data_IF_344492495698
#
_entry.id   IF_344492495698
#
_cell.length_a   1.000
_cell.length_b   1.000
_cell.length_c   1.000
_cell.angle_alpha   90.00
_cell.angle_beta   90.00
_cell.angle_gamma   90.00
#
_symmetry.space_group_name_H-M   'P 1'
#
loop_
_entity.id
_entity.type
_entity.pdbx_description
1 polymer ?
#
# COMPACT_ATOMS: atom_id res chain seq x y z
N UNK A 1 19.90 -4.78 -6.90
CA UNK A 1 19.60 -4.66 -5.60
C UNK A 1 18.39 -5.76 -5.19
N UNK A 2 19.07 -6.88 -4.00
CA UNK A 2 17.53 -7.48 -3.50
C UNK A 2 16.79 -6.53 -2.82
N UNK A 3 15.32 -7.74 -2.77
CA UNK A 3 14.42 -6.62 -2.01
C UNK A 3 14.66 -6.46 -0.53
N UNK A 4 15.10 -7.34 0.19
CA UNK A 4 15.98 -6.87 1.60
C UNK A 4 16.65 -5.65 1.55
N UNK A 5 17.98 -5.25 0.75
CA UNK A 5 18.61 -4.01 0.73
C UNK A 5 17.71 -2.82 0.55
N UNK A 6 17.00 -3.28 -0.81
CA UNK A 6 15.55 -2.34 -0.89
C UNK A 6 14.63 -1.75 0.61
N UNK A 7 14.67 -2.67 1.07
CA UNK A 7 13.43 -2.34 2.20
C UNK A 7 14.49 -1.92 3.45
N UNK A 8 15.70 -2.15 3.78
CA UNK A 8 16.20 -1.67 4.37
C UNK A 8 16.79 -0.02 3.99
N UNK A 9 17.33 -0.06 3.31
CA UNK A 9 17.67 1.65 2.42
C UNK A 9 15.97 2.31 2.78
N UNK A 10 15.08 2.17 2.51
CA UNK A 10 13.88 2.97 2.64
C UNK A 10 13.45 2.73 4.02
N UNK A 11 13.79 1.93 5.09
CA UNK A 11 13.48 2.00 6.47
C UNK A 11 14.56 3.12 6.99
N UNK A 12 16.02 2.58 6.62
CA UNK A 12 17.05 4.12 6.82
C UNK A 12 16.25 5.33 6.63
N UNK A 13 15.65 5.83 5.13
CA UNK A 13 15.58 6.95 4.59
C UNK A 13 14.45 7.35 5.57
N UNK A 14 13.56 6.41 5.88
CA UNK A 14 12.06 7.04 6.82
C UNK A 14 12.30 7.24 7.75
N UNK A 15 14.08 6.32 8.68
CA UNK A 15 14.29 7.03 9.91
C UNK A 15 14.78 8.46 10.28
N UNK A 16 15.77 8.56 9.02
CA UNK A 16 16.35 9.94 8.35
C UNK A 16 15.42 11.06 8.86
N UNK A 17 14.18 10.64 7.73
CA UNK A 17 13.17 11.98 6.90
C UNK A 17 12.30 12.28 8.59
N UNK A 18 11.83 11.41 9.48
CA UNK A 18 11.22 11.17 10.68
C UNK A 18 11.59 12.09 11.75
N UNK A 19 10.83 13.33 12.34
CA UNK A 19 10.82 13.77 13.21
C UNK A 19 11.46 13.41 14.55
N UNK A 20 11.21 12.13 14.66
CA UNK A 20 11.42 10.95 16.25
C UNK A 20 12.73 10.53 15.97
N UNK A 21 13.37 10.30 16.79
CA UNK A 21 14.44 9.66 16.98
C UNK A 21 13.76 7.92 17.29
N UNK A 22 15.15 7.09 16.86
CA UNK A 22 14.48 5.23 16.72
C UNK A 22 14.05 4.49 17.99
N UNK A 23 14.51 5.84 19.20
CA UNK A 23 13.90 5.25 20.63
C UNK A 23 12.15 5.59 19.98
N UNK A 24 12.05 7.18 20.37
CA UNK A 24 10.38 7.18 19.87
C UNK A 24 9.46 6.52 18.77
N UNK A 25 10.26 6.54 17.82
CA UNK A 25 9.58 5.42 17.12
C UNK A 25 9.81 3.94 17.59
N UNK A 26 10.55 2.92 18.33
CA UNK A 26 10.19 1.77 19.04
C UNK A 26 8.69 2.16 19.67
N UNK A 27 9.00 3.48 20.63
CA UNK A 27 7.63 2.90 21.53
C UNK A 27 6.19 3.41 21.11
N UNK A 28 6.33 4.58 19.99
CA UNK A 28 5.08 4.41 19.31
C UNK A 28 4.57 3.30 18.34
N UNK A 29 5.64 2.40 17.79
CA UNK A 29 5.11 1.17 17.53
C UNK A 29 4.60 0.15 18.34
N UNK A 30 5.38 0.36 19.81
CA UNK A 30 5.59 -0.88 20.84
C UNK A 30 3.34 -0.12 21.17
N UNK A 31 3.12 1.25 21.38
CA UNK A 31 1.88 1.15 21.17
C UNK A 31 0.73 0.97 20.70
N UNK A 32 0.97 1.08 19.06
CA UNK A 32 0.28 0.89 18.15
C UNK A 32 0.05 -0.87 17.76
N UNK A 33 1.02 -1.91 18.17
CA UNK A 33 1.39 -2.89 17.94
C UNK A 33 1.16 -3.93 18.97
N UNK A 34 0.97 -3.24 20.79
CA UNK A 34 0.54 -4.11 21.51
C UNK A 34 1.72 -4.69 22.28
N UNK A 35 2.51 -4.63 21.76
CA UNK A 35 3.70 -5.81 21.88
C UNK A 35 4.93 -4.53 22.37
N UNK A 36 6.06 -5.02 22.93
CA UNK A 36 7.14 -4.12 23.37
C UNK A 36 8.52 -4.23 22.39
N UNK A 37 8.55 -2.86 21.58
CA UNK A 37 9.64 -2.70 20.62
C UNK A 37 11.11 -2.10 21.20
N UNK A 38 12.18 -2.37 21.12
CA UNK A 38 12.84 -1.82 21.15
C UNK A 38 13.90 -0.94 20.42
N UNK A 39 14.47 0.26 20.54
CA UNK A 39 15.63 0.82 19.71
C UNK A 39 16.28 0.22 19.40
N UNK A 40 16.98 -1.22 19.53
CA UNK A 40 17.84 -1.64 19.83
C UNK A 40 17.64 -2.64 18.45
N UNK A 41 15.94 -3.39 18.45
CA UNK A 41 15.49 -4.05 17.13
C UNK A 41 15.66 -3.01 16.01
N UNK A 42 15.09 -2.02 16.09
CA UNK A 42 14.57 -1.23 14.82
C UNK A 42 16.21 -0.81 14.40
N UNK A 43 17.44 -0.36 15.64
CA UNK A 43 18.96 -0.54 14.98
C UNK A 43 19.34 -2.15 14.16
N UNK A 44 18.62 -3.00 15.03
CA UNK A 44 19.04 -4.21 14.46
C UNK A 44 18.91 -4.57 12.70
N UNK A 45 17.02 -4.08 12.28
CA UNK A 45 16.64 -4.27 11.49
C UNK A 45 17.48 -3.47 10.24
N UNK A 46 17.68 -1.94 10.00
CA UNK A 46 18.16 -1.03 9.59
C UNK A 46 19.95 -1.48 9.51
N UNK A 47 20.58 -1.63 10.49
CA UNK A 47 21.94 -1.81 9.95
C UNK A 47 22.28 -2.86 8.58
N UNK A 48 23.37 -2.34 8.22
CA UNK A 48 23.82 -3.13 6.90
C UNK A 48 24.84 -4.74 7.43
N UNK A 49 25.51 -4.70 8.91
CA UNK A 49 25.97 -5.91 8.97
C UNK A 49 25.02 -6.85 9.91
N UNK A 50 23.58 -6.81 9.86
CA UNK A 50 22.84 -7.55 10.56
C UNK A 50 22.16 -8.13 9.66
N UNK A 51 22.78 -9.07 8.75
CA UNK A 51 21.74 -9.67 7.61
C UNK A 51 20.82 -11.05 8.37
N UNK A 52 20.70 -11.20 9.43
CA UNK A 52 19.59 -12.56 10.07
C UNK A 52 18.51 -11.83 10.81
N UNK A 53 18.65 -10.29 11.01
CA UNK A 53 17.68 -9.49 11.53
C UNK A 53 16.99 -8.43 10.79
N UNK A 54 15.44 -9.13 10.58
CA UNK A 54 14.66 -8.87 10.11
C UNK A 54 12.95 -8.50 10.56
N UNK A 55 12.22 -6.93 10.53
CA UNK A 55 11.31 -6.59 10.66
C UNK A 55 10.16 -7.84 10.52
N UNK A 56 9.26 -8.35 11.37
CA UNK A 56 8.01 -9.00 10.99
C UNK A 56 7.30 -8.16 10.33
N UNK A 57 6.40 -8.88 8.73
CA UNK A 57 5.75 -8.16 8.14
C UNK A 57 4.85 -7.50 8.62
N UNK A 58 3.94 -7.76 9.61
CA UNK A 58 3.24 -6.74 10.69
C UNK A 58 3.03 -6.06 11.60
N UNK A 59 4.87 -5.63 10.88
CA UNK A 59 5.41 -4.58 11.86
C UNK A 59 5.99 -3.63 11.00
N UNK A 60 5.87 -3.39 9.66
CA UNK A 60 5.64 -3.09 8.82
C UNK A 60 4.86 -1.20 8.67
N UNK A 61 3.51 -2.10 8.79
CA UNK A 61 2.89 -1.09 8.70
C UNK A 61 3.02 -0.09 9.96
N UNK A 62 2.57 -0.71 10.99
CA UNK A 62 2.99 0.60 12.18
C UNK A 62 4.56 0.91 11.77
N UNK A 63 5.35 0.49 11.34
CA UNK A 63 6.68 1.63 10.98
C UNK A 63 6.23 2.49 9.96
N UNK A 64 5.70 2.38 8.99
CA UNK A 64 5.11 3.02 7.90
C UNK A 64 4.15 4.36 8.48
N UNK A 65 3.61 3.96 9.35
CA UNK A 65 2.45 4.78 10.38
C UNK A 65 3.22 6.15 10.85
N UNK A 66 4.02 5.65 11.59
CA UNK A 66 5.49 6.45 12.63
C UNK A 66 6.18 7.04 12.05
N UNK A 67 6.49 6.90 10.84
CA UNK A 67 7.74 7.54 10.27
C UNK A 67 7.39 8.35 9.11
N UNK A 68 5.53 8.22 8.78
CA UNK A 68 4.73 8.88 7.93
C UNK A 68 5.55 8.89 6.54
N UNK A 69 6.16 6.93 6.66
CA UNK A 69 6.44 6.50 5.06
C UNK A 69 5.88 5.48 4.59
N UNK A 70 5.25 5.70 3.36
CA UNK A 70 4.83 4.60 2.63
C UNK A 70 6.25 3.28 1.87
N UNK A 71 6.64 4.20 1.81
CA UNK A 71 8.17 3.54 1.08
C UNK A 71 8.46 2.04 1.66
N UNK A 72 8.40 1.61 2.88
CA UNK A 72 9.02 -0.02 2.79
C UNK A 72 7.65 -0.50 2.22
N UNK A 73 6.62 -0.24 2.66
CA UNK A 73 5.30 -1.32 2.18
C UNK A 73 5.02 -1.19 0.36
N UNK A 74 5.31 -0.54 -0.34
CA UNK A 74 5.69 0.26 -1.36
C UNK A 74 6.62 -0.57 -2.31
N UNK A 75 7.93 -1.17 -1.69
CA UNK A 75 8.54 -1.90 -2.17
C UNK A 75 8.34 -3.60 -2.33
N UNK A 76 7.72 -3.91 -1.06
CA UNK A 76 7.18 -5.06 -0.71
C UNK A 76 6.11 -5.61 -1.46
N UNK A 77 5.07 -4.73 -1.60
CA UNK A 77 4.28 -4.49 -3.02
C UNK A 77 4.66 -4.73 -4.34
N UNK A 78 5.32 -3.65 -4.39
CA UNK A 78 6.10 -3.68 -6.26
C UNK A 78 7.10 -4.98 -6.40
N UNK A 79 7.55 -5.62 -5.16
CA UNK A 79 8.52 -6.65 -5.46
C UNK A 79 7.61 -8.09 -5.57
N UNK A 80 6.02 -8.10 -4.95
CA UNK A 80 5.44 -9.08 -5.26
C UNK A 80 4.07 -8.72 -6.42
N UNK A 81 4.51 -7.78 -7.36
CA UNK A 81 3.97 -7.83 -8.49
C UNK A 81 2.24 -6.58 -8.45
N UNK A 82 2.18 -6.25 -7.33
CA UNK A 82 1.22 -5.09 -6.83
C UNK A 82 1.40 -4.00 -6.87
N UNK A 83 0.66 -2.81 -6.76
CA UNK A 83 0.56 -1.45 -6.56
C UNK A 83 0.18 -1.22 -5.36
N UNK A 84 0.67 -0.53 -4.30
CA UNK A 84 -0.27 0.21 -3.12
C UNK A 84 -0.68 1.50 -3.08
N UNK A 85 -1.96 1.74 -3.38
CA UNK A 85 -2.84 2.90 -3.24
C UNK A 85 -3.39 3.39 -1.55
N UNK A 86 -2.68 4.91 -1.35
CA UNK A 86 -3.60 5.95 -0.15
C UNK A 86 -4.93 5.20 -0.50
N UNK A 87 -5.38 4.92 0.56
CA UNK A 87 -7.22 4.12 0.51
C UNK A 87 -8.15 5.28 -0.04
N UNK A 88 -7.73 6.64 0.10
CA UNK A 88 -8.82 7.47 -1.15
C UNK A 88 -8.44 7.18 -1.83
N UNK A 89 -7.14 7.00 -2.83
CA UNK A 89 -7.56 6.81 -4.51
C UNK A 89 -7.78 5.56 -4.43
N UNK A 90 -7.38 4.43 -3.53
CA UNK A 90 -8.24 2.93 -3.77
C UNK A 90 -9.45 3.07 -3.78
N UNK A 91 -10.42 3.76 -3.45
CA UNK A 91 -12.11 3.89 -3.61
C UNK A 91 -12.35 4.70 -4.21
N UNK A 92 -11.18 5.79 -5.25
CA UNK A 92 -11.67 6.55 -6.26
C UNK A 92 -11.36 5.39 -7.30
N UNK A 93 -10.42 4.73 -7.77
CA UNK A 93 -10.32 3.33 -8.26
C UNK A 93 -11.39 2.62 -8.56
N UNK A 94 -11.98 2.13 -7.12
CA UNK A 94 -13.13 1.13 -6.99
C UNK A 94 -14.14 1.82 -7.79
N UNK A 95 -14.30 3.44 -7.45
CA UNK A 95 -15.57 3.93 -7.83
C UNK A 95 -15.85 4.26 -9.49
N UNK A 96 -14.59 4.33 -10.15
CA UNK A 96 -14.03 4.24 -11.57
C UNK A 96 -14.43 3.14 -12.35
N UNK A 97 -14.35 1.69 -11.46
CA UNK A 97 -14.52 0.77 -12.52
C UNK A 97 -15.81 0.92 -12.41
N UNK A 98 -16.65 0.65 -10.97
CA UNK A 98 -18.29 0.55 -11.65
C UNK A 98 -18.75 1.78 -12.40
N UNK A 99 -17.88 2.66 -12.55
CA UNK A 99 -18.70 3.96 -13.62
C UNK A 99 -18.18 3.11 -15.28
N UNK A 100 -17.39 2.43 -15.18
CA UNK A 100 -16.80 1.73 -16.26
C UNK A 100 -18.17 0.50 -17.07
N UNK A 101 -18.84 0.37 -15.40
CA UNK A 101 -19.27 -1.04 -15.71
C UNK A 101 -20.71 -0.35 -16.04
N UNK A 102 -21.11 0.52 -15.68
CA UNK A 102 -22.56 1.52 -15.86
C UNK A 102 -22.44 1.99 -17.32
N UNK A 103 -21.48 2.59 -17.60
CA UNK A 103 -21.19 2.74 -18.74
C UNK A 103 -21.62 1.43 -20.19
N UNK A 104 -20.82 0.91 -19.89
CA UNK A 104 -20.64 -0.69 -20.95
C UNK A 104 -22.31 -0.67 -20.85
N UNK A 105 -23.00 -0.86 -19.41
CA UNK A 105 -24.73 -1.23 -19.65
C UNK A 105 -24.93 -0.74 -19.78
N UNK A 106 -25.10 0.80 -20.08
CA UNK A 106 -26.20 1.69 -20.75
C UNK A 106 -25.90 1.75 -22.30
N UNK A 107 -24.72 1.54 -22.46
CA UNK A 107 -24.17 1.68 -24.09
C UNK A 107 -24.88 0.14 -24.56
N UNK A 108 -25.08 -0.95 -24.24
CA UNK A 108 -25.70 -1.92 -24.66
C UNK A 108 -27.32 -2.15 -24.30
N UNK A 109 -27.58 -1.30 -23.27
CA UNK A 109 -29.06 -1.09 -23.24
C UNK A 109 -29.58 -0.09 -24.66
N UNK A 110 -28.68 0.70 -24.82
CA UNK A 110 -29.22 1.36 -26.10
C UNK A 110 -28.96 0.66 -27.51
N UNK A 111 -27.89 -0.37 -27.76
CA UNK A 111 -28.17 -0.74 -28.64
C UNK A 111 -29.06 -1.55 -29.48
N UNK A 112 -29.94 -2.54 -27.88
CA UNK A 112 -30.98 -2.65 -27.85
C UNK A 112 -32.25 -2.05 -28.62
N UNK A 113 -32.74 -1.22 -27.63
CA UNK A 113 -33.47 -0.24 -27.74
C UNK A 113 -33.81 0.62 -29.32
N UNK A 114 -32.17 0.31 -29.70
CA UNK A 114 -32.29 0.74 -31.41
C UNK A 114 -32.58 -0.32 -31.78
N UNK A 115 -32.54 -1.50 -31.84
CA UNK A 115 -32.78 -2.90 -32.62
C UNK A 115 -34.32 -3.44 -32.49
N UNK A 116 -34.97 -2.67 -31.38
CA UNK A 116 -36.38 -2.73 -30.52
C UNK A 116 -36.90 -2.26 -31.55
N UNK A 117 -37.02 -1.08 -31.46
CA UNK A 117 -37.69 0.16 -32.78
C UNK A 117 -37.87 -0.31 -34.24
N UNK A 118 -36.24 -0.76 -34.75
CA UNK A 118 -36.03 -1.37 -35.72
C UNK A 118 -37.00 -2.31 -36.42
N UNK A 119 -37.17 -3.53 -35.53
CA UNK A 119 -37.90 -4.46 -35.16
C UNK A 119 -39.19 -4.28 -35.09
N UNK A 120 -40.17 -3.30 -34.51
CA UNK A 120 -41.65 -2.75 -34.42
C UNK A 120 -41.91 -2.30 -35.41
N UNK A 121 -40.48 -1.28 -36.35
CA UNK A 121 -41.00 -0.31 -37.22
C UNK A 121 -40.89 -1.18 -38.48
N UNK A 122 -40.68 -2.42 -38.68
CA UNK A 122 -40.57 -3.25 -39.87
C UNK A 122 -42.63 -4.28 -40.10
N UNK A 123 -43.30 -3.97 -39.35
CA UNK A 123 -44.84 -4.31 -39.08
C UNK A 123 -45.42 -3.40 -40.10
#
# INVERSE_FOLDING_TARGET
MNIRERLRMSMNRAIKNSPLSRAQIAGEMSHLLGVDITKSQIDAWTAESKDNYRPPAEYIPAFCRVTESNEPIEILTETAGMFSMPGPDALRSEIQKYAEMESRARAEKRKRLVFLEEMENKR
#
